data_IF_075979627631
#
_entry.id   IF_075979627631
#
_cell.length_a   1.000
_cell.length_b   1.000
_cell.length_c   1.000
_cell.angle_alpha   90.00
_cell.angle_beta   90.00
_cell.angle_gamma   90.00
#
_symmetry.space_group_name_H-M   'P 1'
#
loop_
_entity.id
_entity.type
_entity.pdbx_description
1 polymer ?
#
# COMPACT_ATOMS: atom_id res chain seq x y z
N UNK A 1 -9.22 14.61 -20.65
CA UNK A 1 -9.19 14.87 -18.89
C UNK A 1 -7.91 13.67 -19.12
N UNK A 2 -8.21 12.09 -19.84
CA UNK A 2 -7.40 10.97 -19.53
C UNK A 2 -6.83 10.86 -20.42
N UNK A 3 -6.35 11.65 -21.58
CA UNK A 3 -5.44 11.81 -22.77
C UNK A 3 -3.83 11.57 -22.42
N UNK A 4 -3.60 12.52 -20.90
CA UNK A 4 -1.81 12.42 -20.20
C UNK A 4 -1.68 11.58 -19.11
N UNK A 5 -0.86 10.67 -19.11
CA UNK A 5 -0.38 9.69 -18.49
C UNK A 5 -0.45 11.11 -16.87
N UNK A 6 -0.87 10.65 -15.89
CA UNK A 6 -0.26 11.43 -14.55
C UNK A 6 -1.92 12.62 -14.93
N UNK A 7 -1.99 13.04 -15.69
CA UNK A 7 -3.00 14.43 -14.96
C UNK A 7 -4.00 14.67 -13.96
N UNK A 8 -4.18 12.99 -13.33
CA UNK A 8 -4.55 12.95 -11.91
C UNK A 8 -3.49 14.07 -10.69
N UNK A 9 -2.57 14.26 -11.43
CA UNK A 9 -1.35 14.60 -10.49
C UNK A 9 -1.39 16.33 -10.27
N UNK A 10 -1.91 16.36 -11.77
CA UNK A 10 -1.67 17.63 -12.19
C UNK A 10 -2.50 19.44 -12.28
N UNK A 11 -3.73 19.58 -11.00
CA UNK A 11 -4.66 19.97 -11.07
C UNK A 11 -5.33 19.93 -9.84
N UNK A 12 -5.98 21.24 -9.62
CA UNK A 12 -7.09 21.58 -8.59
C UNK A 12 -8.24 21.22 -8.95
N UNK A 13 -9.13 19.85 -8.83
CA UNK A 13 -9.47 19.07 -9.32
C UNK A 13 -11.05 19.78 -8.46
N UNK A 14 -12.31 19.75 -9.14
CA UNK A 14 -13.70 20.20 -8.80
C UNK A 14 -13.68 19.23 -7.33
N UNK A 15 -14.34 19.20 -6.08
CA UNK A 15 -14.30 18.31 -5.24
C UNK A 15 -15.18 16.78 -5.59
N UNK A 16 -16.15 16.73 -6.92
CA UNK A 16 -17.00 15.75 -7.54
C UNK A 16 -15.80 15.30 -8.53
N UNK A 17 -15.07 15.82 -8.97
CA UNK A 17 -13.88 14.67 -9.62
C UNK A 17 -12.67 14.07 -9.11
N UNK A 18 -12.76 14.67 -7.64
CA UNK A 18 -11.62 14.02 -6.64
C UNK A 18 -12.17 12.70 -5.93
N UNK A 19 -13.15 12.45 -5.94
CA UNK A 19 -14.15 11.19 -5.59
C UNK A 19 -14.67 10.63 -6.62
N UNK A 20 -14.69 11.01 -7.72
CA UNK A 20 -14.32 9.97 -8.96
C UNK A 20 -13.35 9.39 -9.39
N UNK A 21 -12.33 10.14 -9.04
CA UNK A 21 -10.33 9.73 -9.45
C UNK A 21 -10.58 8.69 -8.26
N UNK A 22 -11.33 8.69 -7.04
CA UNK A 22 -10.99 7.78 -5.70
C UNK A 22 -11.57 6.24 -6.08
N UNK A 23 -12.81 6.73 -6.75
CA UNK A 23 -13.80 4.96 -6.88
C UNK A 23 -12.72 4.69 -8.83
N UNK A 24 -11.76 5.25 -9.34
CA UNK A 24 -11.09 4.81 -10.16
C UNK A 24 -10.19 4.18 -10.02
N UNK A 25 -9.64 4.52 -8.82
CA UNK A 25 -8.44 3.92 -8.29
C UNK A 25 -8.45 3.01 -7.55
N UNK A 26 -9.38 2.76 -6.84
CA UNK A 26 -10.29 1.27 -6.19
C UNK A 26 -9.96 0.43 -7.43
N UNK A 27 -11.04 0.82 -8.18
CA UNK A 27 -10.95 -0.19 -9.22
C UNK A 27 -9.97 -1.10 -10.46
N UNK A 28 -9.03 0.17 -10.84
CA UNK A 28 -7.68 -0.01 -10.79
C UNK A 28 -6.89 -1.27 -9.83
N UNK A 29 -7.23 -0.96 -8.99
CA UNK A 29 -6.15 -1.74 -8.06
C UNK A 29 -6.52 -3.24 -7.81
N UNK A 30 -8.00 -3.23 -8.20
CA UNK A 30 -8.98 -4.28 -8.16
C UNK A 30 -8.73 -5.21 -9.25
N UNK A 31 -8.93 -4.47 -10.46
CA UNK A 31 -8.98 -5.18 -11.93
C UNK A 31 -7.26 -5.44 -11.69
N UNK A 32 -6.32 -4.99 -10.98
CA UNK A 32 -4.94 -5.31 -11.17
C UNK A 32 -5.15 -6.89 -10.27
N UNK A 33 -5.08 -6.76 -9.06
CA UNK A 33 -5.30 -8.17 -8.19
C UNK A 33 -5.91 -9.19 -8.53
N UNK A 34 -7.65 -8.77 -9.62
CA UNK A 34 -7.93 -9.87 -10.60
C UNK A 34 -7.54 -10.79 -11.38
N UNK A 35 -6.43 -9.72 -12.03
CA UNK A 35 -5.55 -9.99 -13.34
C UNK A 35 -4.36 -10.92 -12.81
N UNK A 36 -3.98 -10.47 -11.56
CA UNK A 36 -2.63 -11.16 -11.36
C UNK A 36 -3.28 -12.67 -10.33
N UNK A 37 -4.21 -12.68 -9.94
CA UNK A 37 -4.94 -13.94 -9.77
C UNK A 37 -5.19 -15.40 -10.42
N UNK A 38 -5.70 -14.48 -11.52
CA UNK A 38 -6.08 -15.27 -12.94
C UNK A 38 -4.83 -15.61 -13.23
N UNK A 39 -3.99 -14.73 -13.94
CA UNK A 39 -2.81 -15.33 -13.98
C UNK A 39 -2.18 -16.64 -12.77
N UNK A 40 -2.50 -16.73 -11.83
CA UNK A 40 -1.99 -16.88 -10.41
C UNK A 40 -2.12 -18.89 -10.66
N UNK A 41 -3.33 -18.53 -11.07
CA UNK A 41 -4.43 -20.07 -11.53
C UNK A 41 -4.32 -20.65 -12.63
N UNK A 42 -3.57 -19.89 -13.37
CA UNK A 42 -2.98 -19.91 -14.92
C UNK A 42 -1.95 -21.24 -14.75
N UNK A 43 -1.43 -22.26 -14.30
CA UNK A 43 -0.61 -23.32 -14.51
C UNK A 43 0.28 -23.16 -15.78
N UNK A 44 -0.02 -23.67 -16.89
CA UNK A 44 0.48 -24.08 -17.86
C UNK A 44 0.92 -22.72 -19.30
N UNK A 45 -0.64 -22.27 -19.13
CA UNK A 45 -0.66 -21.02 -20.27
C UNK A 45 -0.13 -19.44 -19.96
N UNK A 46 0.56 -19.30 -19.15
CA UNK A 46 0.89 -17.99 -18.04
C UNK A 46 1.08 -17.22 -19.41
N UNK A 47 1.60 -17.06 -20.61
CA UNK A 47 1.97 -16.41 -21.60
C UNK A 47 0.73 -16.15 -22.41
N UNK A 48 0.16 -16.98 -22.98
CA UNK A 48 -1.03 -16.37 -23.69
C UNK A 48 -2.29 -16.01 -22.75
N UNK A 49 -2.58 -16.10 -21.14
CA UNK A 49 -2.99 -15.54 -20.57
C UNK A 49 -2.58 -14.10 -20.32
N UNK A 50 -1.27 -13.89 -20.36
CA UNK A 50 -0.75 -12.66 -20.31
C UNK A 50 -1.00 -11.45 -21.03
N UNK A 51 -0.99 -12.55 -22.11
CA UNK A 51 -0.93 -11.50 -23.74
C UNK A 51 -2.40 -10.82 -23.68
N UNK A 52 -3.25 -11.96 -23.50
CA UNK A 52 -5.15 -11.86 -23.20
C UNK A 52 -5.00 -10.31 -22.10
N UNK A 53 -4.44 -10.86 -21.18
CA UNK A 53 -5.21 -9.44 -19.98
C UNK A 53 -3.92 -8.26 -19.75
N UNK A 54 -3.15 -8.11 -20.68
CA UNK A 54 -2.30 -7.36 -20.88
C UNK A 54 -2.59 -5.55 -21.32
N UNK A 55 -3.83 -5.80 -22.07
CA UNK A 55 -4.94 -4.25 -22.55
C UNK A 55 -4.87 -4.07 -21.22
N UNK A 56 -5.64 -5.06 -20.89
CA UNK A 56 -6.61 -4.19 -19.85
C UNK A 56 -5.76 -4.04 -18.11
N UNK A 57 -4.29 -4.69 -18.20
CA UNK A 57 -3.65 -4.10 -16.89
C UNK A 57 -2.89 -2.85 -17.43
N UNK A 58 -2.34 -2.25 -18.64
CA UNK A 58 -2.29 -0.82 -19.42
C UNK A 58 -2.94 -0.22 -19.24
N UNK A 59 -4.39 -0.79 -19.53
CA UNK A 59 -5.76 0.64 -19.21
C UNK A 59 -5.85 0.96 -17.75
N UNK A 60 -5.45 -0.27 -17.17
CA UNK A 60 -6.01 0.27 -15.41
C UNK A 60 -4.45 0.93 -14.91
N UNK A 61 -3.13 0.78 -15.41
CA UNK A 61 -1.95 1.70 -15.02
C UNK A 61 -2.76 3.10 -15.38
N UNK A 62 -2.34 2.82 -16.82
CA UNK A 62 -2.28 4.22 -17.58
C UNK A 62 -3.57 5.31 -17.13
N UNK A 63 -5.24 4.71 -16.68
CA UNK A 63 -6.39 5.43 -16.07
C UNK A 63 -5.73 5.81 -14.62
N UNK A 64 -5.12 5.45 -13.83
CA UNK A 64 -5.06 5.75 -12.56
C UNK A 64 -3.66 6.47 -12.81
N UNK A 65 -2.56 6.90 -13.19
CA UNK A 65 -1.74 7.54 -13.28
C UNK A 65 -0.67 7.66 -12.50
N UNK A 66 -0.96 7.01 -11.12
CA UNK A 66 0.33 6.54 -10.50
C UNK A 66 1.32 5.91 -10.48
N UNK A 67 3.03 6.36 -10.41
CA UNK A 67 3.81 5.29 -10.37
C UNK A 67 4.04 3.93 -9.66
N UNK A 68 3.14 4.32 -8.10
CA UNK A 68 2.76 3.51 -7.10
C UNK A 68 2.55 1.95 -7.68
N UNK A 69 1.40 2.54 -8.60
CA UNK A 69 0.60 0.89 -9.46
C UNK A 69 1.04 0.65 -10.72
N UNK A 70 1.90 1.17 -11.04
CA UNK A 70 2.44 0.74 -12.05
C UNK A 70 3.70 -0.15 -10.92
N UNK A 71 4.48 -0.11 -10.39
CA UNK A 71 5.51 -0.77 -9.40
C UNK A 71 4.82 -2.20 -8.31
N UNK A 72 3.28 -1.49 -8.31
CA UNK A 72 2.74 -3.20 -7.58
C UNK A 72 2.34 -3.80 -8.40
N UNK A 73 1.76 -3.78 -9.99
CA UNK A 73 1.88 -4.65 -10.97
C UNK A 73 3.17 -5.27 -11.26
N UNK A 74 4.26 -4.66 -11.25
CA UNK A 74 5.12 -4.92 -11.87
C UNK A 74 6.08 -5.95 -10.76
N UNK A 75 5.65 -5.50 -9.15
CA UNK A 75 6.67 -6.50 -8.44
C UNK A 75 5.26 -7.72 -8.00
N UNK A 76 4.10 -7.40 -8.03
CA UNK A 76 2.98 -8.54 -8.07
C UNK A 76 3.71 -9.81 -9.29
N UNK A 77 3.85 -9.66 -10.53
CA UNK A 77 4.06 -10.37 -11.56
C UNK A 77 6.01 -10.94 -11.31
N UNK A 78 6.66 -10.21 -10.61
CA UNK A 78 8.27 -10.80 -10.74
C UNK A 78 7.76 -11.78 -9.48
N UNK A 79 6.85 -11.51 -8.29
CA UNK A 79 6.67 -12.57 -7.40
C UNK A 79 6.20 -13.77 -8.02
N UNK A 80 5.41 -13.80 -8.67
CA UNK A 80 4.29 -14.78 -9.48
C UNK A 80 5.31 -15.71 -10.31
N UNK A 81 5.75 -15.29 -10.94
CA UNK A 81 7.32 -15.99 -11.35
C UNK A 81 8.19 -16.81 -10.90
N UNK A 82 8.98 -15.69 -9.60
CA UNK A 82 9.39 -16.42 -8.87
C UNK A 82 8.91 -17.27 -8.10
N UNK A 83 7.78 -17.38 -7.77
CA UNK A 83 7.21 -18.50 -6.90
C UNK A 83 7.06 -19.62 -7.76
N UNK A 84 6.68 -19.27 -9.14
CA UNK A 84 6.54 -20.67 -9.66
C UNK A 84 8.38 -21.58 -10.27
N UNK A 85 8.88 -20.75 -9.56
CA UNK A 85 10.03 -21.66 -9.81
C UNK A 85 11.11 -21.69 -11.06
N UNK A 86 10.37 -20.70 -12.53
CA UNK A 86 11.38 -20.08 -13.44
C UNK A 86 12.62 -19.81 -13.24
N UNK A 87 13.00 -19.26 -11.96
CA UNK A 87 14.21 -18.84 -11.73
C UNK A 87 14.82 -19.75 -10.77
N UNK A 88 16.53 -20.09 -10.95
CA UNK A 88 16.88 -20.34 -9.74
C UNK A 88 17.14 -19.38 -8.32
N UNK A 89 17.62 -19.60 -7.26
CA UNK A 89 17.51 -18.91 -6.47
C UNK A 89 18.49 -17.52 -6.62
N UNK A 90 19.80 -17.71 -7.54
CA UNK A 90 20.66 -16.11 -7.52
C UNK A 90 20.40 -15.79 -8.50
N UNK A 91 19.37 -16.34 -9.89
CA UNK A 91 18.84 -15.96 -11.18
C UNK A 91 17.57 -14.38 -10.35
N UNK A 92 16.74 -14.87 -9.29
CA UNK A 92 15.92 -14.43 -8.31
C UNK A 92 16.35 -13.32 -7.84
N UNK A 93 17.87 -12.97 -7.08
CA UNK A 93 18.05 -11.95 -6.96
C UNK A 93 18.27 -11.14 -7.76
N UNK A 94 19.07 -11.24 -9.47
CA UNK A 94 19.86 -10.66 -10.06
C UNK A 94 18.36 -10.17 -11.17
N UNK A 95 17.34 -10.83 -10.91
CA UNK A 95 16.07 -10.62 -11.59
C UNK A 95 15.32 -9.42 -10.83
N UNK A 96 15.42 -9.68 -9.94
CA UNK A 96 15.10 -8.28 -8.36
C UNK A 96 15.69 -7.19 -8.53
N UNK A 97 16.95 -7.22 -8.73
CA UNK A 97 18.00 -6.01 -8.97
C UNK A 97 17.95 -5.65 -10.27
N UNK A 98 17.86 -6.22 -11.41
CA UNK A 98 17.30 -5.06 -12.54
C UNK A 98 15.97 -4.94 -12.45
N UNK A 99 14.72 -5.52 -11.78
CA UNK A 99 13.66 -4.99 -11.58
C UNK A 99 13.81 -3.42 -11.02
N UNK A 100 14.45 -3.54 -9.73
CA UNK A 100 14.66 -2.56 -9.23
C UNK A 100 15.16 -0.62 -10.14
N UNK A 101 15.80 -1.39 -10.67
CA UNK A 101 16.67 -0.39 -11.86
C UNK A 101 15.65 -0.17 -12.47
N UNK A 102 14.58 -0.82 -13.30
CA UNK A 102 13.74 -0.39 -14.03
C UNK A 102 12.35 0.57 -13.35
N UNK A 103 12.33 -0.23 -12.51
CA UNK A 103 11.01 0.58 -11.43
C UNK A 103 12.05 2.89 -10.81
N UNK A 104 13.48 2.11 -10.42
CA UNK A 104 14.03 3.55 -10.37
C UNK A 104 14.29 4.03 -11.60
N UNK A 105 14.64 3.65 -12.56
CA UNK A 105 14.45 4.27 -14.19
C UNK A 105 12.86 5.38 -14.79
N UNK A 106 11.88 4.36 -14.15
CA UNK A 106 10.58 4.93 -14.58
C UNK A 106 10.52 5.98 -13.70
N UNK A 107 10.52 5.68 -12.11
CA UNK A 107 10.04 6.87 -11.31
C UNK A 107 11.02 8.16 -11.50
N UNK A 108 12.05 8.08 -11.84
CA UNK A 108 13.05 9.35 -12.47
C UNK A 108 12.22 10.04 -13.91
N UNK A 109 12.54 9.36 -14.57
CA UNK A 109 11.29 9.67 -16.10
C UNK A 109 10.21 10.07 -15.28
N UNK A 110 9.06 9.41 -14.37
CA UNK A 110 8.28 10.10 -13.85
C UNK A 110 8.09 11.68 -13.34
N UNK A 111 9.56 11.90 -12.42
CA UNK A 111 9.79 13.07 -11.98
C UNK A 111 9.99 13.96 -12.45
N UNK A 112 10.69 13.90 -14.22
CA UNK A 112 10.90 15.17 -14.95
C UNK A 112 9.64 15.11 -15.41
N UNK A 113 8.89 14.55 -16.18
CA UNK A 113 8.39 14.79 -17.53
C UNK A 113 6.74 14.57 -16.78
N UNK A 114 6.54 14.37 -15.61
CA UNK A 114 5.21 14.41 -15.29
C UNK A 114 4.97 15.47 -13.90
N UNK A 115 6.16 15.28 -13.13
CA UNK A 115 6.32 16.28 -12.30
C UNK A 115 6.94 17.38 -12.32
N UNK A 116 7.61 17.96 -13.52
CA UNK A 116 8.46 19.15 -14.26
C UNK A 116 9.47 19.16 -13.34
N UNK A 117 10.05 18.61 -12.20
CA UNK A 117 10.86 19.18 -11.72
C UNK A 117 12.34 19.00 -12.28
N UNK A 118 12.92 20.29 -12.47
CA UNK A 118 14.09 20.49 -13.28
C UNK A 118 15.11 20.86 -12.57
N UNK A 119 15.07 20.96 -11.06
CA UNK A 119 16.04 21.33 -10.33
C UNK A 119 16.84 19.96 -9.41
N UNK A 120 18.15 19.59 -9.28
CA UNK A 120 18.47 18.28 -8.98
C UNK A 120 18.60 18.47 -7.27
N UNK A 121 18.34 19.97 -6.75
CA UNK A 121 18.12 20.05 -5.30
C UNK A 121 16.86 19.60 -4.98
N UNK A 122 15.59 19.94 -5.66
CA UNK A 122 14.39 19.46 -5.38
C UNK A 122 14.28 17.90 -5.60
N UNK A 123 14.88 17.34 -6.91
CA UNK A 123 14.70 15.64 -6.79
C UNK A 123 15.75 15.06 -5.71
N UNK A 124 16.33 15.88 -5.54
CA UNK A 124 16.66 14.69 -4.39
C UNK A 124 16.04 15.05 -2.80
N UNK A 125 15.70 15.97 -2.72
CA UNK A 125 14.81 15.97 -2.35
C UNK A 125 13.30 15.28 -1.97
N UNK A 126 13.01 15.38 -2.66
CA UNK A 126 11.86 14.63 -3.01
C UNK A 126 12.01 13.12 -3.14
N UNK A 127 13.61 12.96 -3.78
CA UNK A 127 13.59 11.11 -3.94
C UNK A 127 14.04 10.88 -1.89
N UNK A 128 14.53 11.83 -1.45
CA UNK A 128 15.00 11.43 0.00
C UNK A 128 13.48 11.32 0.77
N UNK A 129 12.60 12.06 0.65
CA UNK A 129 10.73 12.44 0.90
C UNK A 129 10.46 10.90 0.68
N UNK A 130 10.20 10.63 -0.21
CA UNK A 130 9.66 9.41 -0.70
C UNK A 130 10.45 8.17 -0.52
N UNK A 131 11.48 8.39 -0.43
CA UNK A 131 11.95 6.59 -0.64
C UNK A 131 12.76 6.55 1.00
N UNK A 132 13.29 7.64 1.05
CA UNK A 132 14.22 7.44 2.53
C UNK A 132 13.69 7.35 4.06
N UNK A 133 12.07 8.07 3.80
CA UNK A 133 11.27 7.96 4.80
C UNK A 133 12.23 8.27 6.33
N UNK A 134 13.04 8.78 6.33
CA UNK A 134 13.92 9.40 7.35
C UNK A 134 13.35 10.75 8.48
N UNK A 135 13.26 11.48 7.74
CA UNK A 135 12.45 12.94 7.95
C UNK A 135 11.04 12.54 8.68
N UNK A 136 10.22 11.69 8.20
CA UNK A 136 8.76 11.22 8.65
C UNK A 136 9.10 10.47 10.48
N UNK A 137 9.97 9.50 10.29
CA UNK A 137 10.69 9.03 11.88
C UNK A 137 11.15 9.58 12.86
N UNK A 138 12.04 10.65 12.24
CA UNK A 138 12.68 11.78 12.84
C UNK A 138 11.73 12.89 13.65
N UNK A 139 10.59 13.35 12.20
CA UNK A 139 10.04 14.16 13.21
C UNK A 139 9.27 13.41 14.15
N UNK A 140 8.54 12.23 13.82
CA UNK A 140 7.71 11.46 14.85
C UNK A 140 8.29 11.43 16.29
N UNK A 141 9.71 10.87 16.33
CA UNK A 141 10.45 10.94 17.91
C UNK A 141 10.84 12.06 18.22
N UNK A 142 11.06 13.12 17.55
CA UNK A 142 10.88 14.67 17.76
C UNK A 142 9.71 15.18 18.48
N UNK A 143 8.24 14.81 18.30
CA UNK A 143 7.51 15.16 18.62
C UNK A 143 7.38 14.57 20.20
N UNK A 144 7.52 13.17 20.01
CA UNK A 144 7.77 12.39 21.73
C UNK A 144 8.43 12.61 22.33
N UNK A 145 9.74 13.15 22.22
CA UNK A 145 10.82 13.78 23.40
C UNK A 145 10.37 15.12 23.41
N UNK A 146 9.38 16.25 22.43
CA UNK A 146 9.11 17.38 22.95
C UNK A 146 7.59 18.04 22.51
N UNK A 147 6.63 17.06 23.25
CA UNK A 147 5.27 17.00 23.55
C UNK A 147 5.14 18.44 23.18
N UNK A 148 5.23 19.03 24.45
CA UNK A 148 5.30 21.20 24.80
C UNK A 148 5.90 21.89 23.34
N UNK A 149 6.10 21.09 21.97
CA UNK A 149 6.64 21.91 20.94
C UNK A 149 5.66 21.41 19.95
N UNK A 150 5.78 19.81 19.80
CA UNK A 150 4.80 19.38 18.42
C UNK A 150 4.37 18.27 19.23
N UNK A 151 3.04 18.04 18.72
CA UNK A 151 2.07 16.92 18.47
C UNK A 151 1.84 16.57 17.66
N UNK A 152 1.37 15.22 17.24
CA UNK A 152 1.45 15.09 15.63
C UNK A 152 -0.31 14.94 15.99
N UNK A 153 -0.19 13.59 16.97
CA UNK A 153 -2.17 12.97 17.30
C UNK A 153 -2.11 14.52 18.03
N UNK A 154 -3.44 14.12 18.19
CA UNK A 154 -4.41 14.99 19.61
C UNK A 154 -4.20 14.00 20.24
N UNK A 155 -4.55 12.60 20.39
CA UNK A 155 -4.66 11.97 21.63
C UNK A 155 -3.96 10.49 20.74
N UNK A 156 -3.18 9.60 22.04
CA UNK A 156 -2.97 8.06 21.45
C UNK A 156 -3.98 7.20 21.04
N UNK A 157 -3.76 6.52 19.88
CA UNK A 157 -4.85 5.58 19.09
C UNK A 157 -5.58 6.45 18.17
N UNK A 158 -5.82 8.00 18.27
CA UNK A 158 -6.11 8.15 17.24
C UNK A 158 -6.56 8.04 15.66
N UNK A 159 -5.81 7.68 15.16
CA UNK A 159 -5.29 7.05 14.22
C UNK A 159 -5.70 5.50 13.87
N UNK A 160 -5.81 4.87 14.94
CA UNK A 160 -6.76 3.59 14.55
C UNK A 160 -8.02 3.44 14.64
N UNK A 161 -8.69 4.54 15.79
CA UNK A 161 -10.07 4.54 15.33
C UNK A 161 -10.37 5.34 13.69
N UNK A 162 -9.41 5.85 13.46
CA UNK A 162 -9.60 6.07 11.60
C UNK A 162 -9.32 5.11 11.24
N UNK A 163 -8.44 3.89 11.52
CA UNK A 163 -8.24 2.84 10.43
C UNK A 163 -10.16 1.47 10.83
N UNK A 164 -10.43 2.02 11.67
CA UNK A 164 -11.95 1.16 11.93
C UNK A 164 -13.24 1.91 11.41
N UNK A 165 -13.16 2.74 11.51
CA UNK A 165 -14.28 3.71 10.59
C UNK A 165 -13.81 4.15 9.36
N UNK A 166 -12.89 3.62 9.00
CA UNK A 166 -12.27 3.78 7.20
C UNK A 166 -13.60 3.93 6.01
N UNK A 167 -15.07 3.55 6.45
CA UNK A 167 -15.75 3.33 5.31
C UNK A 167 -17.02 3.88 5.85
N UNK A 168 -16.95 4.69 7.25
CA UNK A 168 -18.25 5.71 7.77
C UNK A 168 -17.72 6.97 7.12
N UNK A 169 -18.52 7.73 6.12
CA UNK A 169 -18.33 8.89 5.49
C UNK A 169 -18.69 10.02 6.47
N UNK A 170 -17.68 11.23 6.07
CA UNK A 170 -17.78 12.22 7.36
C UNK A 170 -18.96 13.01 7.46
N UNK A 171 -19.72 12.87 6.31
CA UNK A 171 -21.10 13.46 6.13
C UNK A 171 -21.87 12.32 7.62
N UNK A 172 -21.77 11.59 7.88
CA UNK A 172 -22.27 10.73 9.36
C UNK A 172 -21.72 10.71 10.34
N UNK A 173 -20.47 11.23 10.26
CA UNK A 173 -19.67 11.49 11.46
C UNK A 173 -18.30 12.70 11.24
N UNK A 174 -19.34 14.59 11.62
CA UNK A 174 -18.22 15.52 11.19
C UNK A 174 -16.88 15.36 12.05
N UNK A 175 -16.69 14.90 12.94
CA UNK A 175 -15.72 14.80 13.94
C UNK A 175 -14.70 13.77 14.18
N UNK A 176 -15.27 12.97 12.57
CA UNK A 176 -14.32 11.83 12.17
C UNK A 176 -12.44 11.96 12.80
N UNK A 177 -11.93 11.67 13.03
CA UNK A 177 -10.70 11.30 12.77
C UNK A 177 -10.47 11.55 11.80
N UNK A 178 -8.86 12.68 11.85
CA UNK A 178 -8.25 12.25 10.19
C UNK A 178 -7.19 11.18 9.71
N UNK A 179 -7.10 10.68 8.65
CA UNK A 179 -5.83 9.77 8.23
C UNK A 179 -4.45 10.59 8.98
N UNK A 180 -3.49 8.89 9.69
CA UNK A 180 -2.27 10.04 9.93
C UNK A 180 -1.71 10.66 9.15
N UNK A 181 -1.58 10.17 7.67
CA UNK A 181 -1.08 11.25 7.10
C UNK A 181 -0.89 12.96 7.28
N UNK A 182 -2.36 13.04 7.12
CA UNK A 182 -3.05 14.61 7.49
C UNK A 182 -2.71 14.82 8.71
N UNK A 183 -2.63 13.96 9.76
CA UNK A 183 -2.20 15.01 11.31
C UNK A 183 -0.70 14.98 11.19
N UNK A 184 0.17 14.15 11.03
CA UNK A 184 1.58 14.40 10.17
C UNK A 184 1.91 15.56 9.32
N UNK A 185 1.30 15.52 8.32
CA UNK A 185 1.60 16.87 7.55
C UNK A 185 1.13 18.49 8.42
N UNK A 186 -0.41 18.12 9.05
CA UNK A 186 -0.69 19.36 9.66
C UNK A 186 0.18 20.09 10.84
N UNK A 187 0.80 18.76 11.60
CA UNK A 187 1.53 18.83 12.48
C UNK A 187 3.01 19.67 11.86
N UNK A 188 3.74 19.36 10.32
CA UNK A 188 4.86 20.15 10.32
C UNK A 188 4.83 21.09 9.65
N UNK A 189 3.39 21.32 9.10
CA UNK A 189 3.03 22.73 8.92
C UNK A 189 2.64 23.77 9.83
N UNK A 190 3.16 23.31 11.18
CA UNK A 190 2.23 23.95 12.30
C UNK A 190 0.65 24.36 12.61
N UNK A 191 -0.04 23.97 11.66
CA UNK A 191 -1.25 24.11 11.62
C UNK A 191 -2.01 23.02 12.27
N UNK A 192 -3.63 23.23 12.01
CA UNK A 192 -4.41 22.53 13.15
C UNK A 192 -4.72 21.60 12.62
N UNK A 193 -5.18 19.78 12.68
CA UNK A 193 -5.41 18.80 12.27
C UNK A 193 -6.71 19.59 11.00
N UNK A 194 -6.70 19.02 9.84
CA UNK A 194 -7.27 18.85 8.61
C UNK A 194 -7.22 18.05 7.20
N UNK A 195 -8.03 18.46 6.44
CA UNK A 195 -7.82 17.33 5.20
C UNK A 195 -7.25 18.42 4.42
N UNK A 196 -5.90 18.01 3.90
CA UNK A 196 -4.83 18.94 3.00
C UNK A 196 -5.23 18.28 1.28
N UNK A 197 -5.31 18.61 0.14
CA UNK A 197 -5.17 18.38 -0.60
C UNK A 197 -3.95 17.09 -1.51
N UNK A 198 -3.18 17.48 -0.27
CA UNK A 198 -1.90 16.67 -0.43
C UNK A 198 -1.28 16.18 0.97
N UNK A 199 -0.50 15.05 1.34
CA UNK A 199 0.05 14.83 2.66
C UNK A 199 1.33 13.97 2.22
N UNK A 200 1.98 14.31 3.38
CA UNK A 200 3.43 13.51 3.58
C UNK A 200 3.26 12.36 3.75
N UNK A 201 3.63 11.79 2.44
CA UNK A 201 3.55 10.17 2.95
C UNK A 201 4.04 9.09 4.18
N UNK A 202 3.06 8.67 4.97
CA UNK A 202 3.75 8.08 5.91
C UNK A 202 3.41 6.59 6.12
N UNK A 203 4.24 5.76 7.14
CA UNK A 203 3.54 4.40 7.16
C UNK A 203 3.55 3.93 8.44
N UNK A 204 3.37 2.64 8.68
CA UNK A 204 3.05 2.39 9.43
C UNK A 204 4.02 2.46 11.20
N UNK A 205 5.55 2.61 10.35
CA UNK A 205 6.45 2.57 11.67
C UNK A 205 6.84 3.92 12.43
N UNK A 206 6.08 4.89 11.56
CA UNK A 206 5.93 6.13 12.50
C UNK A 206 4.60 6.46 13.37
N UNK A 207 3.52 5.72 12.52
CA UNK A 207 2.42 5.60 12.87
C UNK A 207 2.21 4.55 14.69
N UNK A 208 2.86 3.78 14.35
CA UNK A 208 2.93 2.83 15.59
C UNK A 208 3.47 3.62 16.41
N UNK A 209 4.91 4.62 16.79
CA UNK A 209 5.55 5.54 17.47
C UNK A 209 4.23 6.56 18.03
N UNK A 210 3.67 7.25 16.89
CA UNK A 210 2.66 8.08 17.24
C UNK A 210 1.58 7.65 18.28
N UNK A 211 0.93 6.19 18.03
CA UNK A 211 -0.68 5.82 18.65
C UNK A 211 0.56 5.14 20.20
N UNK A 212 1.56 4.62 20.04
CA UNK A 212 2.07 3.73 21.17
C UNK A 212 3.19 4.11 21.75
N UNK A 213 4.03 5.23 21.46
CA UNK A 213 4.96 5.97 21.94
C UNK A 213 5.99 4.93 22.33
N UNK A 214 7.09 4.64 23.64
CA UNK A 214 8.01 3.69 23.21
C UNK A 214 7.85 2.56 22.33
N UNK A 215 6.50 2.25 22.62
CA UNK A 215 6.26 1.08 22.66
C UNK A 215 5.84 0.42 21.00
N UNK A 216 5.63 1.85 20.53
CA UNK A 216 5.45 1.49 18.51
C UNK A 216 6.82 1.70 18.25
N UNK A 217 8.02 1.50 18.70
CA UNK A 217 9.24 1.18 18.04
C UNK A 217 9.67 -0.40 18.45
N UNK A 218 8.42 -1.25 19.29
CA UNK A 218 8.42 -2.64 19.11
C UNK A 218 7.49 -3.03 18.11
N UNK A 219 6.15 -2.63 18.42
CA UNK A 219 4.56 -2.92 17.63
C UNK A 219 4.90 -2.50 16.12
N UNK A 220 5.97 -1.51 15.66
CA UNK A 220 6.11 -1.03 14.18
C UNK A 220 6.37 -1.93 13.27
N UNK A 221 7.85 -3.00 13.62
CA UNK A 221 8.48 -3.88 12.89
C UNK A 221 7.31 -5.07 12.98
N UNK A 222 7.38 -5.33 14.09
CA UNK A 222 6.40 -6.40 14.59
C UNK A 222 5.03 -6.54 13.74
N UNK A 223 4.36 -5.95 13.30
CA UNK A 223 3.05 -5.74 12.25
C UNK A 223 3.60 -6.46 10.91
N UNK A 224 4.05 -5.61 10.35
CA UNK A 224 4.39 -6.57 8.72
C UNK A 224 5.28 -7.80 9.13
N UNK A 225 5.91 -7.65 9.67
CA UNK A 225 6.37 -9.27 10.56
C UNK A 225 5.22 -10.34 10.89
N UNK A 226 4.35 -10.06 11.47
CA UNK A 226 2.75 -10.78 11.89
C UNK A 226 2.70 -10.95 10.29
N UNK A 227 1.86 -10.47 9.56
CA UNK A 227 1.07 -10.56 7.97
C UNK A 227 2.27 -11.37 7.10
N UNK A 228 3.62 -11.05 7.23
CA UNK A 228 4.27 -11.72 6.60
C UNK A 228 4.35 -13.79 7.56
N UNK A 229 4.41 -14.31 8.71
CA UNK A 229 4.16 -14.87 9.31
C UNK A 229 2.80 -15.82 9.34
N UNK A 230 1.87 -14.99 8.80
CA UNK A 230 0.13 -15.51 8.37
C UNK A 230 0.24 -15.31 6.90
N UNK A 231 0.93 -15.04 6.23
CA UNK A 231 1.43 -15.71 4.33
C UNK A 231 2.10 -17.08 4.48
N UNK A 232 2.93 -16.82 5.14
CA UNK A 232 4.17 -18.41 5.07
C UNK A 232 3.08 -19.33 5.49
N UNK A 233 2.05 -19.38 6.36
CA UNK A 233 1.74 -20.36 7.09
C UNK A 233 0.48 -21.67 6.19
N UNK A 234 -0.11 -20.21 5.31
CA UNK A 234 -0.99 -20.47 4.36
C UNK A 234 -0.35 -21.22 2.89
N UNK A 235 -0.94 -22.43 2.24
CA UNK A 235 -0.39 -23.17 1.29
C UNK A 235 -1.10 -22.62 -0.09
N UNK A 236 -1.50 -21.27 -0.06
CA UNK A 236 -2.30 -20.67 -0.87
C UNK A 236 -1.07 -19.55 -1.46
N UNK A 237 -0.79 -19.46 -2.97
CA UNK A 237 0.59 -18.83 -3.64
C UNK A 237 -0.15 -17.37 -3.23
N UNK A 238 -1.06 -16.90 -4.23
CA UNK A 238 -1.86 -15.83 -4.03
C UNK A 238 -2.25 -15.05 -2.82
N UNK A 239 -2.29 -15.78 -1.29
CA UNK A 239 -2.67 -15.48 -0.01
C UNK A 239 -0.75 -14.85 0.38
N UNK A 240 -0.23 -15.52 -0.11
CA UNK A 240 1.63 -15.69 0.08
C UNK A 240 2.00 -14.17 -0.61
N UNK A 241 1.66 -14.16 -1.84
CA UNK A 241 1.90 -12.76 -2.21
C UNK A 241 1.25 -11.68 -2.01
N UNK A 242 -0.10 -11.81 -1.81
CA UNK A 242 -0.77 -10.80 -1.29
C UNK A 242 -0.03 -10.27 -0.11
N UNK A 243 -0.05 -10.98 0.94
CA UNK A 243 0.58 -10.40 2.12
C UNK A 243 2.15 -10.40 2.15
N UNK A 244 2.94 -10.56 1.72
CA UNK A 244 4.15 -9.48 1.08
C UNK A 244 4.17 -8.30 0.76
N UNK A 245 3.09 -8.11 -0.43
CA UNK A 245 2.48 -7.16 -0.91
C UNK A 245 2.27 -6.32 0.31
N UNK A 246 0.93 -6.65 1.24
CA UNK A 246 0.68 -5.55 1.91
C UNK A 246 1.65 -5.45 3.59
N UNK A 247 2.56 -6.06 3.50
CA UNK A 247 3.63 -6.18 4.92
C UNK A 247 4.17 -4.69 4.10
N UNK A 248 4.64 -4.85 2.69
CA UNK A 248 5.48 -4.04 2.04
C UNK A 248 4.72 -2.87 1.92
N UNK A 249 3.60 -2.61 1.65
CA UNK A 249 2.62 -1.19 1.78
C UNK A 249 2.83 -0.57 2.98
N UNK A 250 2.44 -1.44 4.25
CA UNK A 250 2.60 -1.06 5.37
C UNK A 250 3.68 -0.32 6.02
N UNK A 251 5.01 -0.71 5.13
CA UNK A 251 6.41 -0.18 5.44
C UNK A 251 6.43 1.29 4.25
N UNK A 252 5.27 1.39 3.37
CA UNK A 252 5.93 2.38 2.60
C UNK A 252 4.88 3.25 2.31
N UNK A 253 3.48 3.06 2.93
CA UNK A 253 2.66 4.13 2.80
C UNK A 253 1.31 3.90 3.84
N UNK A 254 0.80 4.83 4.22
CA UNK A 254 -0.39 4.73 5.24
C UNK A 254 -1.78 3.93 4.67
N UNK A 255 -2.28 2.96 5.25
CA UNK A 255 -3.62 2.14 5.52
C UNK A 255 -4.61 2.59 4.69
N UNK A 256 -4.90 4.13 4.64
CA UNK A 256 -5.41 4.43 3.73
C UNK A 256 -5.69 4.56 2.34
N UNK A 257 -4.22 4.66 1.84
CA UNK A 257 -3.83 4.36 0.54
C UNK A 257 -3.97 3.23 0.11
N UNK A 258 -3.51 2.00 0.59
CA UNK A 258 -4.32 0.69 -0.17
C UNK A 258 -5.03 0.00 0.95
N UNK A 259 -6.17 0.63 1.35
CA UNK A 259 -6.87 0.04 2.04
C UNK A 259 -7.97 -1.10 1.00
N UNK A 260 -7.94 -0.88 -0.16
CA UNK A 260 -8.66 -1.87 -1.07
C UNK A 260 -8.07 -3.02 -1.22
N UNK A 261 -6.66 -3.21 -1.17
CA UNK A 261 -6.17 -3.86 -1.34
C UNK A 261 -5.75 -4.79 -0.06
N UNK A 262 -5.53 -4.60 1.20
CA UNK A 262 -5.68 -4.60 2.87
C UNK A 262 -7.25 -5.40 2.97
N UNK A 263 -8.46 -4.91 2.32
CA UNK A 263 -9.48 -5.66 2.34
C UNK A 263 -9.67 -7.20 2.12
N UNK A 264 -9.54 -6.76 0.51
CA UNK A 264 -9.16 -8.48 -0.28
C UNK A 264 -8.05 -9.37 0.66
N UNK A 265 -6.83 -8.63 0.86
CA UNK A 265 -5.95 -9.67 1.92
C UNK A 265 -6.96 -10.65 3.01
N UNK A 266 -7.53 -9.33 3.92
CA UNK A 266 -8.44 -9.80 5.09
C UNK A 266 -8.93 -10.87 4.63
N UNK A 267 -9.96 -10.67 3.76
CA UNK A 267 -11.04 -11.29 3.07
C UNK A 267 -10.54 -13.03 2.81
N UNK A 268 -9.62 -13.12 2.07
CA UNK A 268 -8.72 -13.78 2.02
C UNK A 268 -8.33 -14.57 3.00
N UNK A 269 -7.48 -13.93 3.81
CA UNK A 269 -6.79 -14.99 4.90
C UNK A 269 -8.13 -15.49 5.70
N UNK A 270 -9.08 -15.05 6.16
CA UNK A 270 -10.17 -14.80 6.47
C UNK A 270 -10.96 -16.16 6.15
N UNK A 271 -11.27 -16.45 4.26
CA UNK A 271 -11.59 -17.47 3.84
C UNK A 271 -11.39 -18.54 3.78
N UNK A 272 -9.59 -18.51 3.94
CA UNK A 272 -8.86 -19.65 4.17
C UNK A 272 -8.86 -20.45 5.35
N UNK A 273 -9.33 -19.04 6.34
CA UNK A 273 -9.11 -19.72 7.91
C UNK A 273 -10.40 -20.78 8.08
N UNK A 274 -11.42 -20.19 7.45
CA UNK A 274 -12.48 -20.47 7.30
C UNK A 274 -13.18 -22.09 6.71
N UNK A 275 -12.53 -21.91 5.54
CA UNK A 275 -12.13 -23.16 4.95
C UNK A 275 -11.80 -24.29 5.92
N UNK A 276 -10.40 -24.20 6.45
CA UNK A 276 -9.24 -25.11 7.39
C UNK A 276 -10.20 -25.35 8.56
N UNK A 277 -10.89 -24.96 9.09
CA UNK A 277 -12.04 -24.82 10.26
C UNK A 277 -13.01 -25.98 9.58
N UNK A 278 -13.33 -25.74 8.32
CA UNK A 278 -14.66 -27.02 7.92
C UNK A 278 -13.99 -28.22 7.80
N UNK A 279 -12.76 -28.53 7.04
CA UNK A 279 -11.87 -29.76 7.05
C UNK A 279 -11.36 -30.48 8.17
N UNK A 280 -11.52 -29.89 9.17
CA UNK A 280 -11.17 -30.73 10.49
C UNK A 280 -12.29 -30.76 11.04
N UNK A 281 -13.63 -30.02 11.03
CA UNK A 281 -14.52 -30.36 11.79
C UNK A 281 -15.17 -32.17 10.89
N UNK A 282 -15.21 -31.55 9.77
CA UNK A 282 -15.57 -32.81 8.75
C UNK A 282 -15.08 -34.38 9.17
N UNK A 283 -13.62 -34.31 10.06
CA UNK A 283 -12.54 -34.86 9.98
C UNK A 283 -12.64 -35.44 11.15
N UNK A 284 -13.56 -35.38 12.20
CA UNK A 284 -13.59 -35.76 13.15
C UNK A 284 -15.40 -36.64 13.36
N UNK A 285 -14.89 -38.10 13.07
CA UNK A 285 -15.87 -38.93 13.03
C UNK A 285 -16.61 -38.80 14.25
N UNK A 286 -17.85 -39.14 14.36
CA UNK A 286 -18.72 -39.44 15.15
C UNK A 286 -18.35 -40.63 16.36
N UNK A 287 -17.40 -40.67 16.71
CA UNK A 287 -16.85 -41.60 18.15
C UNK A 287 -17.48 -40.86 18.97
N UNK A 288 -18.99 -41.05 19.09
CA UNK A 288 -19.78 -41.19 20.52
C UNK A 288 -20.64 -41.91 20.56
N UNK A 289 -20.09 -43.31 21.43
CA UNK A 289 -20.98 -44.09 22.15
C UNK A 289 -21.94 -44.95 21.29
#
# INVERSE_FOLDING_TARGET
>A
MYLDYGWVTSIDAEPSSLEFHVIVAIFCQLSILSAVGLLALAQRQLLSRFVLISPWLFAAVYLNGKRYIFAILVILLWILVAQRGFFKRFNTLITGLILFLVLAFFSFGYQIFVRELRDYSEIYQNARIDYGRDAVVKMTIYAELHPTRMEILDYRGESLIFWSTLIVPRELWPDKPYPYSQYFTSAMLFISPRILGWGMTTSWLEEAIANFSWFGFLLGPLLPALICRIGDVRNDRFVRMLSVLVATLFLTVQLAAFASIAAVWVLMVCWAWLLKKRQTEVQEPVIAQ
#
